data_IF_466040609825
#
_entry.id   IF_466040609825
#
_cell.length_a   1.000
_cell.length_b   1.000
_cell.length_c   1.000
_cell.angle_alpha   90.00
_cell.angle_beta   90.00
_cell.angle_gamma   90.00
#
_symmetry.space_group_name_H-M   'P 1'
#
loop_
_entity.id
_entity.type
_entity.pdbx_description
1 polymer ?
#
# COMPACT_ATOMS: atom_id res chain seq x y z
N UNK A 1 -19.72 2.59 5.87
CA UNK A 1 -18.82 3.08 4.56
C UNK A 1 -17.43 2.40 5.71
N UNK A 2 -16.63 2.09 5.00
CA UNK A 2 -15.30 1.07 5.77
C UNK A 2 -14.31 2.22 5.45
N UNK A 3 -13.49 2.56 6.38
CA UNK A 3 -12.61 3.75 6.19
C UNK A 3 -11.31 2.94 5.87
N UNK A 4 -10.37 3.50 4.93
CA UNK A 4 -9.05 3.13 4.97
C UNK A 4 -8.22 3.21 6.20
N UNK A 5 -7.72 2.24 6.83
CA UNK A 5 -6.77 2.26 7.77
C UNK A 5 -5.73 1.42 7.67
N UNK A 6 -4.53 2.03 8.32
CA UNK A 6 -3.46 1.35 8.75
C UNK A 6 -3.58 0.64 10.05
N UNK A 7 -3.17 -0.99 10.38
CA UNK A 7 -3.43 -1.57 11.47
C UNK A 7 -2.22 -1.03 12.64
N UNK A 8 -1.20 -0.64 12.12
CA UNK A 8 0.00 -0.43 12.92
C UNK A 8 0.45 1.12 12.15
N UNK A 9 1.56 0.92 11.21
CA UNK A 9 2.78 1.81 11.17
C UNK A 9 3.42 1.26 9.82
N UNK A 10 4.28 1.52 8.98
CA UNK A 10 4.78 1.49 7.91
C UNK A 10 5.74 2.28 7.64
N UNK A 11 6.95 2.15 7.15
CA UNK A 11 8.30 2.57 7.26
C UNK A 11 9.62 1.95 7.52
N UNK A 12 10.51 2.84 7.38
CA UNK A 12 11.84 2.57 7.97
C UNK A 12 12.25 2.00 9.58
N UNK A 13 11.70 2.33 10.28
CA UNK A 13 12.00 1.91 11.61
C UNK A 13 10.04 1.84 12.33
N UNK A 14 9.55 1.29 11.51
CA UNK A 14 8.15 1.20 11.98
C UNK A 14 7.80 -0.35 12.02
N UNK A 15 6.34 -0.82 12.58
CA UNK A 15 6.04 -2.43 12.89
C UNK A 15 5.76 -3.01 11.48
N UNK A 16 5.88 -2.24 10.67
CA UNK A 16 5.50 -3.02 8.86
C UNK A 16 4.80 -4.31 8.99
N UNK A 17 3.55 -4.25 9.83
CA UNK A 17 2.83 -5.46 9.57
C UNK A 17 2.42 -5.75 8.05
N UNK A 18 2.31 -6.48 7.25
CA UNK A 18 2.54 -6.93 6.39
C UNK A 18 0.77 -6.71 5.45
N UNK A 19 0.20 -6.76 6.68
CA UNK A 19 -1.31 -6.01 5.60
C UNK A 19 -1.31 -5.13 5.29
N UNK A 20 -0.34 -3.84 6.29
CA UNK A 20 -0.44 -2.34 6.46
C UNK A 20 0.93 -2.26 4.98
N UNK A 21 1.87 -2.85 5.01
CA UNK A 21 3.00 -2.46 3.69
C UNK A 21 2.27 -3.12 2.62
N UNK A 22 1.45 -4.00 2.52
CA UNK A 22 0.80 -4.76 0.99
C UNK A 22 -0.45 -3.37 0.32
N UNK A 23 -1.14 -2.91 2.00
CA UNK A 23 -1.50 -1.38 1.26
C UNK A 23 -1.36 -0.87 0.96
N UNK A 24 -0.20 -0.27 1.85
CA UNK A 24 0.82 1.20 0.99
C UNK A 24 1.71 0.61 -0.62
N UNK A 25 1.60 -0.86 -0.80
CA UNK A 25 1.99 -1.06 -1.92
C UNK A 25 0.87 -1.03 -2.95
N UNK A 26 -0.07 -1.16 -3.02
CA UNK A 26 -1.25 -1.06 -3.22
C UNK A 26 -1.59 0.35 -3.79
N UNK A 27 -1.20 0.91 -2.96
CA UNK A 27 -1.73 2.40 -2.82
C UNK A 27 -0.59 3.40 -3.89
N UNK A 28 0.61 3.07 -3.74
CA UNK A 28 1.71 3.69 -4.50
C UNK A 28 1.91 2.87 -5.53
N UNK A 29 1.09 1.51 -6.46
CA UNK A 29 1.14 1.51 -7.98
C UNK A 29 0.33 1.91 -8.12
N UNK A 30 -0.91 2.46 -7.51
CA UNK A 30 -1.86 3.25 -8.63
C UNK A 30 -2.22 4.72 -8.59
N UNK A 31 -1.42 5.46 -7.36
CA UNK A 31 -0.95 6.62 -7.25
C UNK A 31 0.08 6.72 -8.16
N UNK A 32 0.94 6.18 -8.27
CA UNK A 32 2.04 6.43 -9.22
C UNK A 32 2.54 5.70 -10.25
N UNK A 33 1.55 4.41 -10.75
CA UNK A 33 1.52 3.72 -11.61
C UNK A 33 2.75 3.24 -11.84
N UNK A 34 2.77 2.27 -11.05
CA UNK A 34 3.90 1.62 -10.98
C UNK A 34 3.72 0.17 -10.94
N UNK A 35 5.00 -0.77 -10.91
CA UNK A 35 4.16 -2.13 -10.55
C UNK A 35 4.80 -3.18 -9.52
N UNK A 36 5.16 -2.55 -8.64
CA UNK A 36 5.61 -3.07 -7.33
C UNK A 36 4.72 -4.17 -7.34
N UNK A 37 5.76 -5.31 -6.78
CA UNK A 37 4.65 -6.50 -6.17
C UNK A 37 3.90 -6.63 -4.53
N UNK A 38 3.12 -6.64 -4.97
CA UNK A 38 2.42 -6.23 -3.53
C UNK A 38 2.73 -7.76 -2.63
N UNK A 39 4.06 -7.77 -1.96
CA UNK A 39 4.02 -8.88 -1.06
C UNK A 39 4.17 -8.92 0.49
N UNK A 40 3.86 -7.22 1.04
CA UNK A 40 3.58 -6.99 2.11
C UNK A 40 4.78 -6.93 3.19
N UNK A 41 5.52 -6.93 2.39
CA UNK A 41 7.57 -6.74 2.97
C UNK A 41 8.54 -5.47 2.44
N UNK A 42 8.35 -4.67 3.43
CA UNK A 42 9.01 -3.48 3.31
C UNK A 42 10.03 -3.42 3.18
N UNK A 43 10.53 -3.29 1.71
CA UNK A 43 11.58 -3.43 1.38
C UNK A 43 12.52 -2.33 0.12
N UNK A 44 13.74 -2.13 -0.35
CA UNK A 44 14.28 -0.87 -0.47
C UNK A 44 13.26 -0.30 -1.38
N UNK A 45 12.76 -1.17 -2.85
CA UNK A 45 12.00 -0.24 -3.95
C UNK A 45 10.43 -0.37 -3.33
N UNK A 46 9.56 -0.72 -1.87
CA UNK A 46 8.11 -0.31 -1.36
C UNK A 46 9.34 1.73 -0.77
N UNK A 47 10.11 1.56 -0.02
CA UNK A 47 11.04 2.69 0.64
C UNK A 47 11.03 3.52 -0.39
N UNK A 48 11.43 3.32 -2.00
CA UNK A 48 12.28 4.49 -2.58
C UNK A 48 10.86 4.87 -2.94
N UNK A 49 10.04 4.53 -3.58
CA UNK A 49 8.46 4.57 -4.38
C UNK A 49 7.79 5.83 -2.98
N UNK A 50 7.87 5.17 -2.09
CA UNK A 50 7.26 5.55 -0.91
C UNK A 50 7.98 7.17 -0.67
N UNK A 51 9.62 7.30 -0.91
CA UNK A 51 9.71 8.59 -0.41
C UNK A 51 9.20 9.31 -1.77
N UNK A 52 9.65 8.76 -2.97
CA UNK A 52 9.36 9.61 -4.18
C UNK A 52 7.92 10.42 -4.14
N UNK A 53 6.73 9.12 -4.14
CA UNK A 53 5.86 10.08 -3.58
C UNK A 53 5.56 10.94 -2.54
N UNK A 54 6.72 10.75 -1.45
CA UNK A 54 6.30 11.93 -0.64
C UNK A 54 7.31 13.32 -0.80
N UNK A 55 7.95 13.05 -1.75
CA UNK A 55 8.99 14.01 -2.35
C UNK A 55 7.75 15.04 -3.45
N UNK A 56 6.98 14.16 -4.20
CA UNK A 56 6.04 14.74 -5.19
C UNK A 56 5.03 15.60 -4.37
N UNK A 57 4.73 15.07 -3.02
CA UNK A 57 3.65 15.86 -2.30
C UNK A 57 4.11 17.24 -1.32
N UNK A 58 6.12 17.67 -1.22
CA UNK A 58 6.87 18.11 -0.70
C UNK A 58 6.71 17.64 1.29
N UNK A 59 6.45 16.71 1.41
CA UNK A 59 6.59 15.36 2.63
C UNK A 59 8.33 15.40 2.73
N UNK A 60 9.14 15.62 3.60
CA UNK A 60 10.36 14.95 3.44
C UNK A 60 11.22 14.51 4.71
N UNK A 61 10.51 14.70 5.79
CA UNK A 61 10.76 13.86 7.33
C UNK A 61 10.33 13.09 7.94
N UNK A 62 9.36 12.19 6.95
CA UNK A 62 8.26 11.61 7.69
C UNK A 62 8.64 10.26 6.95
N UNK A 63 9.64 9.85 8.17
CA UNK A 63 10.27 8.24 8.08
C UNK A 63 9.25 6.75 8.25
N UNK A 64 8.26 7.43 9.13
CA UNK A 64 7.07 6.61 9.42
C UNK A 64 5.48 6.93 9.05
N UNK A 65 5.00 6.18 8.37
CA UNK A 65 3.41 6.27 7.70
C UNK A 65 2.65 5.19 8.75
N UNK A 66 1.45 6.26 9.39
CA UNK A 66 0.67 6.04 10.29
C UNK A 66 -0.65 6.56 10.17
N UNK A 67 -1.66 6.03 10.55
CA UNK A 67 -3.20 7.06 10.14
C UNK A 67 -3.15 8.28 10.38
N UNK A 68 -2.52 8.53 11.21
CA UNK A 68 -2.49 10.18 11.78
C UNK A 68 -1.41 11.38 10.57
N UNK A 69 -0.69 10.32 9.91
CA UNK A 69 0.62 11.11 9.05
C UNK A 69 -0.07 11.46 8.34
N UNK A 70 1.10 12.78 7.61
CA UNK A 70 0.64 13.44 6.21
C UNK A 70 0.65 12.85 4.82
N UNK A 71 1.75 11.61 4.97
CA UNK A 71 1.55 10.47 4.04
C UNK A 71 0.99 9.80 3.62
N UNK A 72 -0.20 9.08 4.73
CA UNK A 72 -1.06 8.61 4.56
C UNK A 72 -2.27 9.14 4.57
N UNK A 73 -2.38 10.68 4.71
CA UNK A 73 -3.52 11.27 4.34
C UNK A 73 -4.02 11.72 2.85
N UNK A 74 -2.40 11.91 2.68
CA UNK A 74 -2.16 12.26 1.13
C UNK A 74 -2.35 11.33 0.48
N UNK A 75 -2.24 9.71 0.47
CA UNK A 75 -2.46 9.03 -0.39
C UNK A 75 -3.96 8.59 -0.58
N UNK A 76 -4.33 8.77 0.95
CA UNK A 76 -6.24 8.38 0.53
C UNK A 76 -6.54 9.63 -0.45
N UNK A 77 -6.40 10.65 -0.30
CA UNK A 77 -6.58 11.95 -0.71
C UNK A 77 -6.40 11.88 -2.47
N UNK A 78 -4.96 10.53 -2.95
CA UNK A 78 -4.59 11.11 -4.09
C UNK A 78 -5.59 9.84 -4.57
N UNK A 79 -5.77 8.42 -4.38
CA UNK A 79 -6.85 7.30 -4.59
C UNK A 79 -7.88 8.03 -5.71
N UNK A 80 -7.72 7.51 -6.68
CA UNK A 80 -8.95 7.18 -7.79
C UNK A 80 -10.14 6.88 -7.04
N UNK A 81 -11.12 7.41 -7.07
CA UNK A 81 -12.50 6.94 -6.80
C UNK A 81 -12.91 5.47 -7.35
N UNK A 82 -12.85 4.70 -6.71
CA UNK A 82 -12.84 3.18 -7.29
C UNK A 82 -11.83 2.15 -7.35
N UNK A 83 -10.72 2.42 -6.05
CA UNK A 83 -9.74 1.93 -6.08
C UNK A 83 -10.26 1.02 -5.01
N UNK A 84 -9.94 -0.68 -5.43
CA UNK A 84 -9.92 -1.99 -4.71
C UNK A 84 -8.95 -1.87 -3.49
N UNK A 85 -8.93 -2.23 -2.50
CA UNK A 85 -8.19 -2.46 -1.10
C UNK A 85 -8.64 -3.46 -0.79
N UNK A 86 -8.02 -5.15 -0.45
CA UNK A 86 -8.10 -6.26 -0.29
C UNK A 86 -8.16 -5.76 1.21
N UNK A 87 -8.94 -6.48 1.97
CA UNK A 87 -9.33 -6.62 3.57
C UNK A 87 -8.75 -7.65 3.98
N UNK A 88 -8.08 -8.41 3.11
CA UNK A 88 -7.30 -9.59 3.98
C UNK A 88 -6.00 -10.19 3.27
N UNK A 89 -5.45 -10.31 3.63
CA UNK A 89 -3.74 -10.82 2.72
C UNK A 89 -3.37 -12.32 3.95
N UNK A 90 -4.36 -13.48 3.97
CA UNK A 90 -3.96 -14.29 5.10
C UNK A 90 -3.08 -15.38 4.33
N UNK A 91 -2.00 -15.05 3.66
CA UNK A 91 -1.08 -16.08 3.17
C UNK A 91 0.52 -15.65 2.35
N UNK A 92 0.25 -13.93 2.90
CA UNK A 92 1.72 -13.55 2.28
C UNK A 92 1.76 -13.72 0.49
N UNK A 93 2.55 -13.39 0.00
CA UNK A 93 2.57 -13.42 -1.23
C UNK A 93 2.32 -14.80 -1.95
N UNK A 94 1.24 -14.81 -2.49
CA UNK A 94 0.92 -16.05 -3.28
C UNK A 94 2.38 -15.99 -4.18
N UNK A 95 2.98 -17.25 -4.04
CA UNK A 95 4.46 -17.84 -4.85
C UNK A 95 3.29 -18.08 -6.32
N UNK A 96 3.35 -17.45 -6.95
CA UNK A 96 2.87 -17.20 -8.44
C UNK A 96 3.62 -16.93 -9.21
N UNK A 97 3.37 -18.40 -10.22
CA UNK A 97 4.87 -18.76 -11.38
C UNK A 97 4.67 -17.50 -12.47
N UNK A 98 5.89 -16.78 -12.42
CA UNK A 98 5.99 -15.70 -13.53
C UNK A 98 4.85 -15.98 -14.93
N UNK A 99 3.44 -14.85 -15.20
CA UNK A 99 2.47 -15.01 -15.67
C UNK A 99 1.17 -15.32 -15.26
N UNK A 100 1.01 -15.91 -14.00
CA UNK A 100 -0.46 -15.54 -13.52
C UNK A 100 -0.48 -14.38 -12.58
N UNK A 101 -1.44 -13.54 -13.66
CA UNK A 101 -1.93 -13.07 -11.96
C UNK A 101 -3.25 -13.66 -11.49
N UNK A 102 -2.71 -13.90 -10.33
CA UNK A 102 -3.84 -14.01 -8.99
C UNK A 102 -4.27 -12.93 -8.59
N UNK A 103 -5.55 -12.46 -9.24
CA UNK A 103 -6.44 -11.67 -8.88
C UNK A 103 -7.45 -12.83 -8.37
N UNK A 104 -7.11 -13.18 -7.18
CA UNK A 104 -7.77 -13.85 -5.77
C UNK A 104 -9.13 -13.50 -6.05
N UNK A 105 -10.15 -13.84 -7.14
CA UNK A 105 -11.56 -13.66 -7.29
C UNK A 105 -12.30 -14.54 -5.88
N UNK A 106 -12.02 -13.53 -4.73
CA UNK A 106 -13.25 -13.99 -3.91
C UNK A 106 -13.72 -12.56 -3.73
N UNK A 107 -14.91 -12.14 -4.01
CA UNK A 107 -15.88 -11.29 -3.28
C UNK A 107 -15.70 -9.83 -3.65
N UNK A 108 -15.84 -9.91 -5.19
CA UNK A 108 -16.30 -7.69 -5.40
C UNK A 108 -17.57 -7.88 -5.12
N UNK A 109 -17.72 -7.14 -4.04
CA UNK A 109 -18.85 -6.37 -3.88
C UNK A 109 -18.89 -4.88 -4.59
N UNK A 110 -19.97 -4.53 -5.26
CA UNK A 110 -19.92 -3.26 -5.99
C UNK A 110 -20.84 -2.57 -5.17
N UNK A 111 -20.59 -1.11 -4.52
CA UNK A 111 -21.27 -0.26 -3.66
C UNK A 111 -21.60 0.85 -4.64
#
# INVERSE_FOLDING_TARGET
MRVIKLRKTVGVDATNFYMDVGMVQIILNEILNENLTVDGVFGIKTQELLLEFQKNNGIYNEKIVSNQSSTFKKMVESLPLGVFIPTHYSHGPLRVDIGKLTFDSEEMIFI
#
